data_IF_279480127966
#
_entry.id   IF_279480127966
#
_cell.length_a   1.000
_cell.length_b   1.000
_cell.length_c   1.000
_cell.angle_alpha   90.00
_cell.angle_beta   90.00
_cell.angle_gamma   90.00
#
_symmetry.space_group_name_H-M   'P 1'
#
loop_
_entity.id
_entity.type
_entity.pdbx_description
1 polymer ?
#
# COMPACT_ATOMS: atom_id res chain seq x y z
N UNK A 1 23.85 -9.03 36.85
CA UNK A 1 23.55 -10.14 36.10
C UNK A 1 22.65 -9.65 34.58
N UNK A 2 23.02 -8.38 34.32
CA UNK A 2 22.40 -7.46 32.87
C UNK A 2 22.83 -6.86 31.94
N UNK A 3 23.86 -7.45 31.57
CA UNK A 3 25.02 -6.90 30.39
C UNK A 3 24.36 -7.61 29.11
N UNK A 4 24.32 -9.15 29.31
CA UNK A 4 24.33 -10.12 28.37
C UNK A 4 22.86 -9.54 27.49
N UNK A 5 21.77 -8.79 27.77
CA UNK A 5 21.08 -9.10 26.78
C UNK A 5 20.26 -7.92 26.05
N UNK A 6 21.87 -6.78 26.16
CA UNK A 6 21.54 -5.74 25.10
C UNK A 6 22.30 -6.03 23.77
N UNK A 7 23.61 -7.00 24.10
CA UNK A 7 24.30 -7.44 23.27
C UNK A 7 23.84 -7.94 22.00
N UNK A 8 22.70 -8.69 22.42
CA UNK A 8 21.69 -9.73 21.31
C UNK A 8 20.99 -8.52 20.10
N UNK A 9 20.81 -7.29 20.59
CA UNK A 9 20.08 -5.89 19.49
C UNK A 9 21.37 -5.65 18.95
N UNK A 10 22.04 -5.93 18.81
CA UNK A 10 23.37 -5.27 18.11
C UNK A 10 23.72 -5.65 16.63
N UNK A 11 23.00 -6.67 16.63
CA UNK A 11 23.44 -7.41 14.97
C UNK A 11 23.08 -6.92 13.79
N UNK A 12 24.08 -6.23 13.12
CA UNK A 12 24.48 -5.84 11.95
C UNK A 12 24.15 -4.15 11.38
N UNK A 13 24.47 -3.64 12.15
CA UNK A 13 24.51 -1.94 11.40
C UNK A 13 25.33 -1.90 11.68
N UNK A 14 26.87 -1.41 11.09
CA UNK A 14 27.35 0.01 11.58
C UNK A 14 27.68 0.79 11.12
N UNK A 15 27.45 2.14 11.81
CA UNK A 15 27.39 3.00 11.56
C UNK A 15 27.86 4.03 11.72
N UNK A 16 29.12 4.75 10.60
CA UNK A 16 30.02 5.77 11.28
C UNK A 16 29.59 6.36 12.50
N UNK A 17 30.93 6.15 12.95
CA UNK A 17 31.31 6.90 14.24
C UNK A 17 31.13 8.26 14.92
N UNK A 18 30.72 9.15 14.38
CA UNK A 18 30.67 10.56 15.24
C UNK A 18 29.17 11.05 15.78
N UNK A 19 28.05 9.94 15.00
CA UNK A 19 27.15 10.58 15.14
C UNK A 19 25.84 9.77 15.89
N UNK A 20 26.75 8.08 16.23
CA UNK A 20 26.06 7.21 16.69
C UNK A 20 25.31 7.91 18.25
N UNK A 21 25.47 8.67 19.15
CA UNK A 21 25.20 8.42 20.50
C UNK A 21 24.20 9.41 20.44
N UNK A 22 24.00 10.41 19.73
CA UNK A 22 22.84 11.02 19.03
C UNK A 22 21.65 10.41 18.84
N UNK A 23 22.01 9.25 17.66
CA UNK A 23 20.90 8.50 17.01
C UNK A 23 20.52 7.86 18.20
N UNK A 24 21.29 7.17 19.07
CA UNK A 24 20.70 5.73 20.21
C UNK A 24 20.05 6.78 20.91
N UNK A 25 20.55 8.15 21.75
CA UNK A 25 19.43 8.84 22.54
C UNK A 25 18.12 9.53 21.75
N UNK A 26 18.29 9.24 20.56
CA UNK A 26 16.94 9.77 20.35
C UNK A 26 15.93 8.75 19.34
N UNK A 27 17.09 7.42 19.25
CA UNK A 27 16.16 5.76 18.54
C UNK A 27 14.58 5.54 19.17
N UNK A 28 14.36 5.89 20.09
CA UNK A 28 13.04 5.33 20.66
C UNK A 28 11.89 6.56 20.21
N UNK A 29 12.04 7.80 20.57
CA UNK A 29 11.22 8.72 20.07
C UNK A 29 11.36 8.99 18.59
N UNK A 30 12.21 8.67 17.71
CA UNK A 30 12.47 8.84 16.40
C UNK A 30 11.29 7.61 15.70
N UNK A 31 11.66 6.79 16.47
CA UNK A 31 10.23 5.02 16.30
C UNK A 31 9.10 5.11 16.23
N UNK A 32 8.86 6.32 17.69
CA UNK A 32 7.61 6.90 18.31
C UNK A 32 6.56 7.49 16.92
N UNK A 33 7.65 8.39 16.86
CA UNK A 33 6.86 9.49 15.35
C UNK A 33 6.82 8.57 14.07
N UNK A 34 7.92 8.09 13.92
CA UNK A 34 8.02 7.19 12.47
C UNK A 34 6.68 6.18 12.53
N UNK A 35 6.00 5.51 13.99
CA UNK A 35 4.49 4.37 13.81
C UNK A 35 3.51 5.67 13.73
N UNK A 36 3.44 6.59 14.65
CA UNK A 36 2.63 7.38 14.32
C UNK A 36 2.20 7.76 12.90
N UNK A 37 3.34 8.07 12.37
CA UNK A 37 2.90 8.69 10.95
C UNK A 37 2.77 7.89 10.17
N UNK A 38 3.29 6.41 10.31
CA UNK A 38 3.00 5.62 9.16
C UNK A 38 1.41 5.13 9.75
N UNK A 39 0.48 5.30 10.66
CA UNK A 39 -0.69 4.93 11.15
C UNK A 39 -1.59 6.00 10.62
N UNK A 40 -1.05 7.30 10.37
CA UNK A 40 -2.04 8.56 9.69
C UNK A 40 -1.86 8.22 8.28
N UNK A 41 -0.87 7.20 8.09
CA UNK A 41 -0.37 7.41 6.44
C UNK A 41 -1.54 6.07 6.14
N UNK A 42 -1.69 5.15 6.70
CA UNK A 42 -2.29 3.97 6.50
C UNK A 42 -3.64 4.22 6.52
N UNK A 43 -4.10 5.51 7.51
CA UNK A 43 -5.35 5.51 7.90
C UNK A 43 -6.35 6.41 6.68
N UNK A 44 -5.50 7.42 5.87
CA UNK A 44 -5.66 8.13 4.67
C UNK A 44 -5.17 7.18 3.78
N UNK A 45 -4.32 6.30 3.44
CA UNK A 45 -4.67 5.08 2.44
C UNK A 45 -5.97 4.46 2.72
N UNK A 46 -6.24 4.07 3.83
CA UNK A 46 -7.45 2.57 3.78
C UNK A 46 -8.66 3.71 3.35
N UNK A 47 -8.55 5.02 3.83
CA UNK A 47 -9.68 5.84 3.56
C UNK A 47 -10.34 6.10 2.06
N UNK A 48 -8.66 6.47 1.01
CA UNK A 48 -8.99 6.79 -0.08
C UNK A 48 -9.37 5.62 -1.09
N UNK A 49 -8.81 4.36 -0.48
CA UNK A 49 -8.97 2.96 -1.21
C UNK A 49 -10.37 2.14 -0.90
N UNK A 50 -10.69 2.34 0.32
CA UNK A 50 -12.14 1.91 0.73
C UNK A 50 -13.27 3.07 1.50
N UNK A 51 -12.75 3.76 2.17
CA UNK A 51 -13.97 4.59 2.75
C UNK A 51 -14.81 5.81 1.92
N UNK A 52 -14.09 6.16 1.18
CA UNK A 52 -14.81 7.17 0.15
C UNK A 52 -15.45 6.19 -1.01
N UNK A 53 -14.97 5.16 -1.70
CA UNK A 53 -16.03 4.66 -2.04
C UNK A 53 -17.06 3.60 -1.27
N UNK A 54 -16.91 3.40 -0.31
CA UNK A 54 -18.29 2.87 0.57
C UNK A 54 -19.45 3.89 1.22
N UNK A 55 -18.70 4.96 1.37
CA UNK A 55 -19.90 6.04 1.85
C UNK A 55 -20.72 6.81 0.70
N UNK A 56 -20.26 6.31 -0.33
CA UNK A 56 -20.55 6.44 -2.00
C UNK A 56 -22.26 5.61 -2.04
N UNK A 57 -22.37 4.68 -1.62
CA UNK A 57 -22.90 3.15 -1.27
C UNK A 57 -24.14 3.71 -0.43
N UNK A 58 -23.58 4.05 0.81
CA UNK A 58 -24.56 4.07 1.80
C UNK A 58 -24.96 5.52 1.93
N UNK A 59 -24.50 6.27 0.69
CA UNK A 59 -25.55 7.83 0.76
C UNK A 59 -26.37 7.12 -0.68
N UNK A 60 -26.23 5.92 -1.38
CA UNK A 60 -27.44 6.02 -2.00
C UNK A 60 -28.51 4.86 -1.30
N UNK A 61 -27.83 4.11 -0.52
CA UNK A 61 -28.59 3.62 0.14
C UNK A 61 -29.59 4.37 1.21
N UNK A 62 -29.13 5.62 1.54
CA UNK A 62 -30.06 6.80 2.08
C UNK A 62 -31.05 7.21 1.02
N UNK A 63 -30.69 7.10 -0.04
CA UNK A 63 -31.81 7.11 -1.46
C UNK A 63 -32.97 5.86 -0.99
N UNK A 64 -33.84 6.08 -1.66
CA UNK A 64 -34.90 4.97 -1.41
C UNK A 64 -34.35 3.73 -2.33
N UNK A 65 -33.44 3.67 -2.39
CA UNK A 65 -32.68 2.57 -3.69
C UNK A 65 -32.88 1.05 -2.43
N UNK A 66 -33.32 -0.07 -3.21
CA UNK A 66 -32.68 -1.14 -2.61
C UNK A 66 -31.26 -2.00 -2.48
N UNK A 67 -31.08 -2.84 -1.25
CA UNK A 67 -29.46 -3.79 -1.57
C UNK A 67 -29.39 -3.67 -3.01
N UNK A 68 -30.39 -4.48 -3.76
CA UNK A 68 -30.56 -4.96 -4.96
C UNK A 68 -30.62 -4.36 -6.40
N UNK A 69 -30.83 -3.17 -6.16
CA UNK A 69 -30.89 -1.70 -6.88
C UNK A 69 -29.13 -1.39 -7.32
N UNK A 70 -28.49 -1.68 -5.99
CA UNK A 70 -27.26 -1.13 -5.93
C UNK A 70 -25.94 -2.71 -6.60
N UNK A 71 -26.81 -3.61 -6.94
CA UNK A 71 -25.93 -4.57 -7.51
C UNK A 71 -25.25 -5.92 -6.49
N UNK A 72 -25.41 -5.28 -5.53
CA UNK A 72 -24.55 -6.01 -4.01
C UNK A 72 -24.98 -7.55 -4.59
N UNK A 73 -23.78 -8.39 -4.49
CA UNK A 73 -23.79 -9.52 -4.18
C UNK A 73 -24.87 -10.09 -5.85
N UNK A 74 -25.10 -8.87 -6.62
CA UNK A 74 -25.79 -9.32 -8.21
C UNK A 74 -24.58 -9.90 -8.95
N UNK A 75 -24.40 -11.16 -9.97
CA UNK A 75 -23.59 -11.50 -10.69
C UNK A 75 -23.82 -10.73 -12.27
N UNK A 76 -24.42 -9.79 -12.72
CA UNK A 76 -24.57 -8.73 -13.58
C UNK A 76 -23.98 -7.62 -13.18
N UNK A 77 -23.96 -7.78 -12.12
CA UNK A 77 -23.13 -6.14 -11.32
C UNK A 77 -21.75 -6.00 -11.23
N UNK A 78 -21.37 -7.34 -10.68
CA UNK A 78 -20.09 -7.94 -10.54
C UNK A 78 -19.26 -7.90 -11.98
N UNK A 79 -19.90 -8.68 -12.84
CA UNK A 79 -19.32 -8.94 -14.51
C UNK A 79 -18.84 -7.89 -14.69
N UNK A 80 -19.59 -6.46 -14.56
CA UNK A 80 -19.19 -5.13 -15.22
C UNK A 80 -18.09 -4.41 -14.26
N UNK A 81 -17.98 -4.87 -13.24
CA UNK A 81 -17.42 -4.20 -12.22
C UNK A 81 -15.88 -4.52 -11.87
N UNK A 82 -15.61 -5.52 -12.61
CA UNK A 82 -14.51 -6.41 -11.91
C UNK A 82 -13.55 -6.98 -13.27
N UNK A 83 -12.39 -6.72 -12.97
CA UNK A 83 -10.93 -7.47 -14.23
C UNK A 83 -10.35 -8.23 -13.42
N UNK A 84 -10.14 -9.24 -13.86
CA UNK A 84 -9.75 -10.52 -13.46
C UNK A 84 -8.26 -10.78 -14.26
N UNK A 85 -8.69 -10.54 -15.80
CA UNK A 85 -7.34 -10.61 -16.71
C UNK A 85 -6.10 -9.69 -16.69
N UNK A 86 -5.12 -10.03 -15.76
CA UNK A 86 -3.91 -9.41 -16.03
C UNK A 86 -3.60 -8.71 -17.47
N UNK A 87 -2.66 -7.35 -16.81
CA UNK A 87 -2.59 -6.92 -17.77
C UNK A 87 -3.75 -6.03 -19.09
N UNK A 88 -5.35 -6.51 -18.89
CA UNK A 88 -5.90 -6.03 -19.48
C UNK A 88 -6.12 -4.43 -19.48
N UNK A 89 -6.89 -3.99 -18.37
CA UNK A 89 -6.84 -2.35 -17.83
C UNK A 89 -5.37 -1.25 -18.66
N UNK A 90 -4.33 -2.28 -18.02
CA UNK A 90 -3.35 -1.16 -18.41
C UNK A 90 -2.98 -1.19 -19.87
N UNK A 91 -3.33 -2.26 -20.69
CA UNK A 91 -3.15 -2.47 -22.54
C UNK A 91 -4.62 -1.52 -22.47
N UNK A 92 -5.70 -1.59 -21.81
CA UNK A 92 -6.39 -0.77 -22.53
C UNK A 92 -6.09 1.06 -22.54
N UNK A 93 -5.84 1.10 -21.55
CA UNK A 93 -5.34 2.57 -21.11
C UNK A 93 -4.21 2.83 -22.37
N UNK A 94 -3.25 1.82 -22.74
CA UNK A 94 -2.05 1.91 -23.67
C UNK A 94 -2.69 2.57 -25.18
N UNK A 95 -3.49 0.92 -25.48
CA UNK A 95 -4.31 1.05 -26.48
C UNK A 95 -5.17 1.98 -26.69
N UNK A 96 -5.89 2.53 -26.04
CA UNK A 96 -7.13 3.50 -26.13
C UNK A 96 -6.91 4.67 -25.69
N UNK A 97 -5.53 4.56 -25.30
CA UNK A 97 -5.31 6.09 -24.72
C UNK A 97 -5.43 7.53 -25.56
N UNK A 98 -6.66 7.54 -26.57
CA UNK A 98 -6.56 8.86 -27.39
C UNK A 98 -7.94 8.87 -26.78
N UNK A 99 -8.62 8.04 -26.46
CA UNK A 99 -10.22 8.08 -25.51
C UNK A 99 -9.99 8.36 -23.97
N UNK A 100 -9.18 8.66 -23.82
CA UNK A 100 -8.74 8.69 -22.31
C UNK A 100 -8.31 10.32 -21.64
N UNK A 101 -8.72 10.49 -21.14
CA UNK A 101 -7.53 11.61 -20.33
C UNK A 101 -6.45 11.36 -19.99
N UNK A 102 -5.29 12.18 -20.14
CA UNK A 102 -4.02 10.95 -19.99
C UNK A 102 -3.74 11.53 -17.92
N UNK A 103 -4.82 12.39 -17.48
CA UNK A 103 -4.57 12.56 -15.96
C UNK A 103 -5.43 11.44 -15.38
N UNK A 104 -6.29 10.84 -15.86
CA UNK A 104 -6.77 10.01 -15.46
C UNK A 104 -6.64 8.51 -15.47
N UNK A 105 -5.73 8.55 -16.38
CA UNK A 105 -4.41 7.61 -16.36
C UNK A 105 -3.65 7.11 -16.02
N UNK A 106 -3.07 8.47 -15.68
CA UNK A 106 -1.72 9.19 -14.73
C UNK A 106 -2.16 8.30 -13.18
N UNK A 107 -2.97 8.84 -12.61
CA UNK A 107 -3.99 8.77 -11.53
C UNK A 107 -4.36 7.80 -11.07
N UNK A 108 -4.71 6.62 -11.93
CA UNK A 108 -5.21 5.29 -12.09
C UNK A 108 -3.95 4.05 -11.35
N UNK A 109 -2.92 4.19 -12.44
CA UNK A 109 -1.76 4.10 -12.86
C UNK A 109 -0.84 4.23 -11.51
N UNK A 110 -0.35 5.08 -11.65
CA UNK A 110 0.74 5.94 -10.54
C UNK A 110 0.36 6.23 -9.32
N UNK A 111 -1.31 6.00 -9.14
CA UNK A 111 -2.09 6.40 -7.47
C UNK A 111 -1.76 4.60 -7.10
N UNK A 112 -2.00 3.93 -8.14
CA UNK A 112 -2.09 2.53 -6.95
C UNK A 112 -0.60 2.01 -7.20
N UNK A 113 0.26 2.20 -7.80
CA UNK A 113 1.62 2.07 -7.86
C UNK A 113 2.06 3.12 -6.33
N UNK A 114 1.91 4.35 -6.35
CA UNK A 114 2.24 4.98 -5.20
C UNK A 114 1.79 5.02 -4.14
N UNK A 115 0.32 4.48 -3.86
CA UNK A 115 -0.25 4.39 -2.70
C UNK A 115 0.22 3.31 -1.16
N UNK A 116 0.97 2.19 -2.38
CA UNK A 116 1.32 1.33 -1.20
C UNK A 116 3.33 1.70 -1.42
N UNK A 117 3.71 2.48 -2.23
CA UNK A 117 5.36 2.83 -2.29
C UNK A 117 5.85 3.13 -0.37
N UNK A 118 4.77 4.14 0.04
CA UNK A 118 5.61 4.66 1.83
C UNK A 118 5.64 3.78 2.34
N UNK A 119 4.39 2.83 2.40
CA UNK A 119 4.11 1.60 3.45
C UNK A 119 5.53 0.61 3.00
N UNK A 120 5.83 0.41 1.50
CA UNK A 120 7.33 -0.54 1.16
C UNK A 120 8.38 -0.19 1.52
N UNK A 121 8.71 1.27 2.21
CA UNK A 121 9.98 2.04 2.59
C UNK A 121 9.64 1.80 4.13
N UNK A 122 8.70 2.35 4.88
CA UNK A 122 8.57 2.83 5.69
C UNK A 122 8.33 1.61 6.76
N UNK A 123 7.68 0.43 6.39
CA UNK A 123 7.83 -0.50 7.67
C UNK A 123 9.07 -1.73 7.46
N UNK A 124 9.82 -1.56 6.88
CA UNK A 124 11.73 -2.00 6.88
C UNK A 124 12.24 -1.02 8.03
N UNK A 125 12.37 0.09 7.55
CA UNK A 125 12.49 1.18 8.57
C UNK A 125 12.33 1.08 9.90
N UNK A 126 10.89 0.94 10.63
CA UNK A 126 10.15 1.18 11.56
C UNK A 126 10.32 -0.48 12.43
N UNK A 127 10.63 -1.47 12.19
CA UNK A 127 10.60 -2.99 12.37
C UNK A 127 11.49 -3.76 11.52
N UNK A 128 12.11 -4.78 11.99
CA UNK A 128 13.00 -5.30 11.79
C UNK A 128 12.71 -6.39 11.34
N UNK A 129 11.60 -6.96 11.67
CA UNK A 129 10.76 -8.07 11.46
C UNK A 129 10.93 -7.79 9.34
N UNK A 130 10.84 -6.12 8.82
CA UNK A 130 10.22 -6.19 7.78
C UNK A 130 11.10 -5.99 6.61
N UNK A 131 12.30 -6.03 6.98
CA UNK A 131 13.98 -5.73 6.58
C UNK A 131 13.69 -7.17 5.68
N UNK A 132 13.10 -7.95 5.22
CA UNK A 132 12.92 -8.88 4.77
C UNK A 132 12.00 -8.67 3.22
N UNK A 133 12.27 -8.95 1.72
CA UNK A 133 11.70 -8.12 1.15
C UNK A 133 10.27 -8.91 0.62
N UNK A 134 10.28 -9.94 0.82
CA UNK A 134 9.46 -11.19 1.11
C UNK A 134 8.26 -10.74 1.91
N UNK A 135 8.13 -10.27 2.99
CA UNK A 135 7.58 -9.80 3.62
C UNK A 135 6.71 -8.61 4.12
N UNK A 136 7.59 -7.43 3.14
CA UNK A 136 7.35 -6.29 2.88
C UNK A 136 6.13 -6.56 1.68
N UNK A 137 6.46 -7.28 0.11
CA UNK A 137 5.95 -7.59 -0.25
C UNK A 137 4.57 -8.52 -0.16
N UNK A 138 4.36 -9.48 0.45
CA UNK A 138 3.31 -10.36 1.06
C UNK A 138 2.63 -9.44 1.49
N UNK A 139 3.01 -8.35 2.47
CA UNK A 139 1.68 -7.43 2.92
C UNK A 139 1.27 -6.50 2.57
N UNK A 140 2.18 -6.12 1.53
CA UNK A 140 1.02 -5.46 0.03
C UNK A 140 0.40 -6.01 -0.43
N UNK A 141 0.78 -6.94 -0.66
CA UNK A 141 -0.22 -7.99 -1.74
C UNK A 141 -1.51 -8.59 -1.01
N UNK A 142 -1.48 -8.94 0.23
CA UNK A 142 -2.64 -9.50 1.59
C UNK A 142 -3.08 -8.06 1.48
N UNK A 143 -2.70 -7.14 2.06
CA UNK A 143 -3.62 -5.95 2.15
C UNK A 143 -4.19 -5.07 1.02
N UNK A 144 -3.38 -5.10 -0.59
CA UNK A 144 -4.17 -4.69 -1.70
C UNK A 144 -5.44 -6.08 -1.73
N UNK A 145 -5.21 -7.43 -1.92
CA UNK A 145 -5.92 -7.97 -2.13
C UNK A 145 -7.00 -8.03 -1.39
N UNK A 146 -7.66 -7.35 -0.07
CA UNK A 146 -8.84 -7.23 0.60
C UNK A 146 -8.98 -6.21 0.57
N UNK A 147 -8.27 -5.12 0.14
CA UNK A 147 -9.02 -3.97 -0.76
C UNK A 147 -9.78 -4.08 -1.64
N UNK A 148 -9.18 -4.58 -2.81
CA UNK A 148 -9.96 -5.49 -4.11
C UNK A 148 -11.11 -6.33 -3.84
N UNK A 149 -11.07 -7.14 -2.68
CA UNK A 149 -12.10 -8.02 -1.81
C UNK A 149 -13.35 -6.97 -1.54
N UNK A 150 -13.10 -6.14 -0.71
CA UNK A 150 -13.59 -5.27 -0.24
C UNK A 150 -14.37 -4.72 -1.57
N UNK A 151 -14.08 -4.10 -2.72
CA UNK A 151 -14.61 -3.40 -3.73
C UNK A 151 -15.27 -4.49 -4.61
N UNK A 152 -15.14 -5.74 -4.83
CA UNK A 152 -15.87 -6.30 -5.23
C UNK A 152 -17.03 -7.20 -4.33
N UNK A 153 -17.09 -7.03 -3.37
CA UNK A 153 -18.35 -7.44 -2.37
C UNK A 153 -19.48 -6.62 -2.51
N UNK A 154 -18.54 -5.35 -2.91
CA UNK A 154 -19.61 -3.96 -2.17
C UNK A 154 -19.95 -3.25 -3.56
N UNK A 155 -19.49 -4.16 -4.55
CA UNK A 155 -19.70 -3.33 -5.91
C UNK A 155 -19.52 -2.11 -6.33
N UNK A 156 -17.66 -1.46 -5.25
CA UNK A 156 -17.74 -0.44 -5.44
C UNK A 156 -16.36 0.10 -6.75
N UNK A 157 -16.38 0.87 -7.08
CA UNK A 157 -15.40 1.06 -8.27
C UNK A 157 -15.15 0.05 -8.95
N UNK A 158 -14.00 -0.07 -9.41
CA UNK A 158 -13.43 -1.84 -10.10
C UNK A 158 -13.01 -2.48 -9.60
N UNK A 159 -13.05 -3.43 -9.65
CA UNK A 159 -11.62 -4.43 -8.66
C UNK A 159 -10.71 -4.86 -9.89
N UNK A 160 -9.93 -4.82 -9.79
CA UNK A 160 -8.88 -5.04 -10.70
C UNK A 160 -7.47 -5.45 -10.38
N UNK A 161 -7.58 -6.79 -11.24
CA UNK A 161 -5.97 -7.17 -10.66
C UNK A 161 -5.37 -6.31 -11.09
N UNK A 162 -4.97 -5.70 -11.89
CA UNK A 162 -3.70 -4.79 -12.50
C UNK A 162 -3.42 -3.50 -10.68
N UNK A 163 -4.60 -3.67 -10.47
CA UNK A 163 -4.44 -2.40 -8.85
C UNK A 163 -3.64 -3.33 -8.09
N UNK A 164 -4.55 -4.86 -8.10
CA UNK A 164 -3.19 -5.70 -7.23
C UNK A 164 -2.12 -5.63 -7.35
N UNK A 165 -1.65 -5.52 -8.87
CA UNK A 165 -0.27 -5.59 -9.09
C UNK A 165 0.30 -4.52 -8.84
N UNK A 166 0.23 -3.67 -9.13
CA UNK A 166 0.61 -2.22 -9.24
C UNK A 166 0.58 -1.88 -7.56
N UNK A 167 -0.21 -2.23 -7.36
CA UNK A 167 -0.07 -1.86 -4.98
C UNK A 167 1.09 -2.45 -4.67
N UNK A 168 1.02 -3.97 -5.22
CA UNK A 168 2.40 -4.65 -4.70
C UNK A 168 3.48 -3.87 -5.45
N UNK A 169 3.72 -4.17 -6.51
CA UNK A 169 4.73 -3.42 -7.41
C UNK A 169 5.03 -2.10 -6.49
N UNK A 170 4.46 -1.36 -5.85
CA UNK A 170 4.43 -0.15 -5.14
C UNK A 170 4.95 -0.72 -3.81
N UNK A 171 5.07 -1.74 -3.35
CA UNK A 171 5.34 -2.01 -2.23
C UNK A 171 6.45 -2.66 -2.19
N UNK A 172 7.02 -3.35 -3.46
CA UNK A 172 8.34 -3.58 -3.31
C UNK A 172 9.30 -2.31 -4.36
N UNK A 173 9.12 -1.22 -4.87
CA UNK A 173 9.21 -0.44 -5.12
C UNK A 173 10.24 0.50 -3.83
N UNK A 174 8.90 1.02 -3.02
CA UNK A 174 9.27 1.09 -1.78
C UNK A 174 10.55 0.57 -0.64
N UNK A 175 10.27 -0.61 -1.10
CA UNK A 175 11.44 -1.92 -0.19
C UNK A 175 12.72 -1.43 -0.96
N UNK A 176 13.05 -1.59 -2.54
CA UNK A 176 14.32 -1.21 -2.85
C UNK A 176 14.78 0.06 -2.40
N UNK A 177 13.66 1.44 -2.47
CA UNK A 177 14.39 2.21 -2.05
C UNK A 177 14.91 2.53 -0.98
N UNK A 178 14.47 1.84 0.20
CA UNK A 178 15.11 1.54 1.29
C UNK A 178 16.11 0.93 1.42
N UNK A 179 16.37 -0.39 0.52
CA UNK A 179 17.49 -0.60 0.58
C UNK A 179 18.53 0.16 -0.37
N UNK A 180 18.52 1.20 -1.07
CA UNK A 180 19.15 1.71 -1.78
C UNK A 180 19.33 2.53 -0.98
N UNK A 181 19.05 3.75 -0.39
CA UNK A 181 19.20 4.79 0.41
C UNK A 181 20.09 4.59 1.69
N UNK A 182 19.73 3.23 2.58
CA UNK A 182 19.93 2.95 3.68
C UNK A 182 21.00 1.33 3.89
N UNK A 183 20.99 0.58 3.14
CA UNK A 183 21.87 -0.78 3.20
C UNK A 183 22.94 -0.27 2.39
N UNK A 184 22.77 0.13 1.05
CA UNK A 184 24.05 0.67 0.31
C UNK A 184 25.25 0.98 1.02
N UNK A 185 26.84 0.13 1.32
CA UNK A 185 27.72 0.73 1.46
C UNK A 185 27.91 2.06 0.67
N UNK A 186 28.26 2.97 1.60
CA UNK A 186 28.91 4.27 0.49
C UNK A 186 30.49 3.58 0.68
N UNK A 187 30.61 3.81 -1.39
CA UNK A 187 31.91 3.54 -1.47
C UNK A 187 32.86 4.59 -1.10
#
# INVERSE_FOLDING_TARGET
MSKNNITNMQGNAKLPLPYRNIIDTYYFPIKVIGWILFSIYSFIAFYKLVIDRLVNVVVLLKGDYSIGDLGLFDYSSWRLTTNFVPFETILRYINYSHYFNWDIVLINLLGNLLIFTPMGFLLPLLSKKFRKAWSVIGLGFLSSLAVETIQFIFTVGSADIDDLILNTMGAWLGFIAYKSILITPRK
#
